data_IF_323372379933
#
_entry.id   IF_323372379933
#
_cell.length_a   1.000
_cell.length_b   1.000
_cell.length_c   1.000
_cell.angle_alpha   90.00
_cell.angle_beta   90.00
_cell.angle_gamma   90.00
#
_symmetry.space_group_name_H-M   'P 1'
#
loop_
_entity.id
_entity.type
_entity.pdbx_description
1 polymer ?
#
# COMPACT_ATOMS: atom_id res chain seq x y z
N UNK A 1 -8.64 12.29 -17.62
CA UNK A 1 -9.32 12.03 -16.30
C UNK A 1 -8.19 11.47 -15.69
N UNK A 2 -7.94 11.83 -14.24
CA UNK A 2 -7.09 11.37 -13.47
C UNK A 2 -6.74 10.18 -13.22
N UNK A 3 -5.52 9.67 -13.39
CA UNK A 3 -4.94 7.93 -13.46
C UNK A 3 -4.48 7.72 -12.41
N UNK A 4 -5.26 6.40 -11.11
CA UNK A 4 -5.07 5.89 -9.85
C UNK A 4 -4.34 4.55 -10.34
N UNK A 5 -3.08 4.68 -9.53
CA UNK A 5 -2.60 3.14 -9.37
C UNK A 5 -2.83 2.49 -7.53
N UNK A 6 -3.47 1.44 -7.54
CA UNK A 6 -3.65 0.83 -6.47
C UNK A 6 -2.14 -0.40 -6.41
N UNK A 7 -1.60 -0.09 -5.32
CA UNK A 7 -0.46 -1.08 -5.19
C UNK A 7 -0.95 -1.70 -3.75
N UNK A 8 -0.51 -2.95 -3.62
CA UNK A 8 -0.93 -3.61 -1.75
C UNK A 8 -1.08 -5.18 -2.44
N UNK A 9 -1.98 -5.85 -1.33
CA UNK A 9 -1.63 -7.34 -1.17
C UNK A 9 -3.07 -7.64 -1.27
N UNK A 10 -3.78 -8.99 -0.86
CA UNK A 10 -5.19 -9.43 -1.36
C UNK A 10 -6.31 -8.65 -0.79
N UNK A 11 -6.01 -7.84 0.15
CA UNK A 11 -6.41 -6.93 0.86
C UNK A 11 -7.48 -5.66 -0.36
N UNK A 12 -6.53 -5.21 -0.98
CA UNK A 12 -6.32 -4.25 -2.18
C UNK A 12 -6.87 -5.23 -3.20
N UNK A 13 -6.71 -6.05 -3.60
CA UNK A 13 -7.45 -7.19 -4.45
C UNK A 13 -9.38 -6.59 -4.22
N UNK A 14 -8.99 -7.06 -3.40
CA UNK A 14 -10.60 -7.36 -2.67
C UNK A 14 -11.14 -6.09 -2.60
N UNK A 15 -10.81 -4.35 -2.35
CA UNK A 15 -11.42 -3.15 -2.40
C UNK A 15 -11.42 -2.63 -4.20
N UNK A 16 -10.63 -3.74 -4.77
CA UNK A 16 -10.44 -2.58 -5.86
C UNK A 16 -11.66 -2.44 -6.86
N UNK A 17 -12.52 -3.19 -7.22
CA UNK A 17 -13.50 -3.29 -7.93
C UNK A 17 -14.89 -2.37 -7.64
N UNK A 18 -14.94 -2.28 -6.22
CA UNK A 18 -15.78 -1.39 -5.38
C UNK A 18 -15.12 0.00 -5.48
N UNK A 19 -13.55 0.70 -5.82
CA UNK A 19 -12.96 1.35 -5.32
C UNK A 19 -13.35 2.11 -7.03
N UNK A 20 -13.39 1.02 -8.08
CA UNK A 20 -13.29 1.69 -9.25
C UNK A 20 -14.71 1.74 -9.72
N UNK A 21 -16.00 1.29 -9.35
CA UNK A 21 -17.56 1.71 -9.59
C UNK A 21 -17.66 2.94 -8.57
N UNK A 22 -17.29 3.45 -7.35
CA UNK A 22 -16.96 4.46 -6.86
C UNK A 22 -16.39 5.87 -7.52
N UNK A 23 -15.58 5.40 -8.34
CA UNK A 23 -14.86 6.33 -8.89
C UNK A 23 -15.10 6.43 -10.24
N UNK A 24 -16.37 5.79 -11.04
CA UNK A 24 -16.35 5.95 -12.14
C UNK A 24 -16.99 7.46 -12.63
N UNK A 25 -16.36 7.97 -14.27
CA UNK A 25 -16.57 9.03 -13.96
C UNK A 25 -15.94 10.12 -13.52
N UNK A 26 -15.28 10.06 -12.97
CA UNK A 26 -14.16 11.02 -12.05
C UNK A 26 -12.55 10.33 -11.76
N UNK A 27 -12.17 9.51 -11.78
CA UNK A 27 -10.81 8.35 -12.38
C UNK A 27 -10.79 7.28 -12.86
N UNK A 28 -9.63 7.26 -13.67
CA UNK A 28 -8.94 5.69 -14.07
C UNK A 28 -8.59 5.09 -12.96
N UNK A 29 -9.41 4.41 -12.33
CA UNK A 29 -8.60 3.05 -11.08
C UNK A 29 -7.89 2.18 -11.87
N UNK A 30 -6.97 1.83 -11.74
CA UNK A 30 -5.77 0.62 -12.14
C UNK A 30 -4.99 0.15 -10.62
N UNK A 31 -4.70 -1.15 -11.19
CA UNK A 31 -3.94 -1.82 -10.15
C UNK A 31 -2.74 -2.53 -10.56
N UNK A 32 -1.72 -2.20 -9.89
CA UNK A 32 -0.45 -3.37 -10.23
C UNK A 32 -1.01 -4.42 -10.22
N UNK A 33 -0.25 -5.53 -11.94
CA UNK A 33 -0.74 -7.24 -12.00
C UNK A 33 0.12 -7.89 -11.23
N UNK A 34 -0.04 -7.92 -9.46
CA UNK A 34 0.29 -8.34 -9.19
C UNK A 34 -0.18 -8.57 -7.48
N UNK A 35 -0.02 -9.51 -6.37
CA UNK A 35 -0.36 -9.30 -5.39
C UNK A 35 0.75 -8.10 -4.62
N UNK A 36 1.69 -7.74 -5.06
CA UNK A 36 2.65 -7.08 -4.56
C UNK A 36 3.43 -7.65 -3.18
N UNK A 37 2.67 -8.35 -2.39
CA UNK A 37 3.71 -8.83 -1.29
C UNK A 37 4.49 -7.92 -0.13
N UNK A 38 5.61 -8.36 0.14
CA UNK A 38 6.05 -7.59 1.24
C UNK A 38 6.99 -6.58 1.01
N UNK A 39 7.62 -5.36 1.39
CA UNK A 39 8.39 -4.55 0.62
C UNK A 39 9.58 -4.83 -0.29
N UNK A 40 9.99 -6.41 0.33
CA UNK A 40 11.01 -6.67 -0.41
C UNK A 40 10.73 -7.42 -1.96
N UNK A 41 9.26 -7.72 -2.30
CA UNK A 41 8.91 -7.53 -3.55
C UNK A 41 8.71 -6.32 -3.98
N UNK A 42 7.81 -5.27 -3.33
CA UNK A 42 7.89 -3.91 -3.91
C UNK A 42 9.77 -3.82 -4.46
N UNK A 43 10.88 -3.49 -4.00
CA UNK A 43 12.05 -3.38 -3.73
C UNK A 43 12.46 -4.15 -5.55
N UNK A 44 12.28 -5.08 -5.48
CA UNK A 44 12.44 -5.80 -7.07
C UNK A 44 11.35 -5.42 -8.21
N UNK A 45 9.82 -4.80 -8.22
CA UNK A 45 9.09 -4.31 -8.94
C UNK A 45 8.84 -3.34 -9.03
N UNK A 46 8.61 -2.69 -8.14
CA UNK A 46 8.23 -1.24 -8.30
C UNK A 46 8.66 -0.54 -9.44
N UNK A 47 9.34 -0.52 -10.41
CA UNK A 47 9.75 0.12 -11.81
C UNK A 47 8.93 -0.77 -12.71
N UNK A 48 8.46 -1.74 -12.48
CA UNK A 48 7.81 -2.53 -13.23
C UNK A 48 5.82 -2.01 -13.47
N UNK A 49 5.60 -1.49 -11.63
CA UNK A 49 4.91 -1.74 -11.79
C UNK A 49 4.37 -0.12 -11.63
N UNK A 50 5.40 0.83 -11.57
CA UNK A 50 5.49 2.20 -11.87
C UNK A 50 5.03 2.12 -13.82
N UNK A 51 5.56 1.85 -14.62
CA UNK A 51 4.83 1.63 -15.94
C UNK A 51 4.31 1.44 -16.26
N UNK A 52 2.86 0.38 -15.56
CA UNK A 52 1.93 -0.32 -15.69
C UNK A 52 0.53 -0.16 -16.50
N UNK A 53 0.63 1.62 -16.94
CA UNK A 53 -0.17 2.52 -16.99
C UNK A 53 -0.57 1.83 -18.70
N UNK A 54 -2.03 1.40 -18.76
CA UNK A 54 -2.52 0.71 -19.67
C UNK A 54 -2.63 2.48 -21.11
N UNK A 55 -2.05 2.29 -21.94
CA UNK A 55 -2.00 3.02 -23.24
C UNK A 55 -0.73 3.90 -22.84
N UNK A 56 0.52 3.68 -21.78
CA UNK A 56 1.36 4.79 -21.40
C UNK A 56 0.62 5.42 -20.28
N UNK A 57 1.82 6.65 -20.62
CA UNK A 57 1.82 7.65 -19.51
C UNK A 57 1.70 7.52 -17.88
N UNK A 58 1.58 8.38 -17.35
CA UNK A 58 2.06 8.62 -15.89
C UNK A 58 0.96 8.48 -15.20
N UNK A 59 1.07 8.37 -13.56
CA UNK A 59 0.22 8.05 -12.71
C UNK A 59 -0.11 9.53 -11.73
N UNK A 60 -1.40 10.18 -11.42
CA UNK A 60 -1.90 11.30 -10.71
C UNK A 60 -1.74 11.20 -9.52
N UNK A 61 -2.29 9.76 -9.13
CA UNK A 61 -2.46 9.38 -7.60
C UNK A 61 -1.40 7.76 -7.57
N UNK A 62 -1.08 7.63 -6.86
CA UNK A 62 -0.69 5.94 -6.11
C UNK A 62 -0.84 6.31 -4.73
N UNK A 63 -2.10 4.73 -4.60
CA UNK A 63 -2.61 4.61 -3.43
C UNK A 63 -1.87 3.06 -2.89
N UNK A 64 -1.30 3.32 -1.89
CA UNK A 64 -0.21 1.86 -1.94
C UNK A 64 -0.33 1.27 -0.85
N UNK A 65 -0.07 -0.02 -0.26
CA UNK A 65 -0.20 -0.54 1.26
C UNK A 65 1.21 -1.60 1.43
N UNK A 66 1.77 -1.79 1.84
CA UNK A 66 2.64 -2.70 2.61
C UNK A 66 2.59 -3.05 3.86
N UNK A 67 1.87 -4.14 4.34
CA UNK A 67 2.52 -4.78 5.88
C UNK A 67 2.04 -5.59 6.46
N UNK A 68 1.04 -6.63 5.39
CA UNK A 68 0.35 -8.16 6.04
C UNK A 68 1.78 -9.12 6.35
N UNK A 69 2.51 -8.79 4.96
CA UNK A 69 3.11 -9.97 4.11
C UNK A 69 4.71 -9.42 4.81
N UNK A 70 4.99 -8.49 5.31
CA UNK A 70 5.94 -7.88 6.30
C UNK A 70 5.85 -8.46 7.49
N UNK A 71 4.58 -9.11 8.48
CA UNK A 71 4.74 -9.09 9.87
C UNK A 71 5.62 -10.78 9.85
N UNK A 72 6.33 -11.19 9.57
CA UNK A 72 7.36 -11.69 9.98
C UNK A 72 8.88 -10.98 9.86
N UNK A 73 8.83 -10.13 9.04
CA UNK A 73 10.13 -9.19 8.80
C UNK A 73 10.63 -8.40 9.78
N UNK A 74 11.65 -7.86 10.47
CA UNK A 74 12.15 -6.90 11.31
C UNK A 74 11.60 -5.71 10.74
N UNK A 75 11.34 -5.07 11.63
CA UNK A 75 10.05 -3.79 11.39
C UNK A 75 11.07 -3.15 10.77
N UNK A 76 12.60 -2.63 11.30
CA UNK A 76 13.73 -1.95 10.85
C UNK A 76 13.98 -2.41 9.44
N UNK A 77 14.39 -3.81 9.07
CA UNK A 77 14.55 -3.90 7.55
C UNK A 77 13.31 -3.74 6.26
N UNK A 78 12.13 -4.13 7.08
CA UNK A 78 11.44 -3.33 6.37
C UNK A 78 10.74 -1.77 5.93
N UNK A 79 10.95 -1.43 7.14
CA UNK A 79 10.46 0.20 7.17
C UNK A 79 11.94 1.00 6.15
N UNK A 80 13.16 0.24 6.12
CA UNK A 80 14.02 1.04 5.52
C UNK A 80 13.46 0.44 3.99
N UNK A 81 13.17 -0.31 3.52
CA UNK A 81 12.77 -0.84 2.01
C UNK A 81 11.11 0.17 1.96
N UNK A 82 10.59 0.51 2.86
CA UNK A 82 9.12 1.35 3.02
C UNK A 82 9.25 2.54 2.58
N UNK A 83 11.08 3.19 2.79
CA UNK A 83 11.33 4.50 3.00
C UNK A 83 11.69 4.26 1.38
N UNK A 84 12.59 3.58 0.98
CA UNK A 84 13.37 3.40 -0.40
C UNK A 84 12.26 3.31 -1.11
N UNK A 85 11.03 2.73 -1.48
CA UNK A 85 9.55 2.82 -2.38
C UNK A 85 8.98 3.64 -2.29
N UNK A 86 8.72 4.66 -1.11
CA UNK A 86 8.16 6.27 -1.26
C UNK A 86 9.29 6.86 -1.66
N UNK A 87 10.88 7.32 -1.37
CA UNK A 87 11.64 8.13 -2.53
C UNK A 87 11.32 7.66 -3.87
N UNK A 88 11.31 6.13 -4.21
CA UNK A 88 11.17 5.77 -5.68
C UNK A 88 10.03 6.59 -6.28
N UNK A 89 8.80 6.42 -6.07
CA UNK A 89 7.15 6.77 -6.32
C UNK A 89 7.49 8.04 -6.23
N UNK A 90 8.11 8.94 -5.06
CA UNK A 90 7.81 10.44 -5.04
C UNK A 90 8.51 10.80 -6.29
N UNK A 91 9.83 10.00 -7.36
CA UNK A 91 10.11 10.92 -7.99
C UNK A 91 9.39 10.49 -9.38
N UNK A 92 8.14 9.83 -9.26
CA UNK A 92 6.90 9.74 -10.84
C UNK A 92 6.57 11.10 -10.69
N UNK A 93 6.11 11.66 -9.48
CA UNK A 93 5.75 13.27 -9.55
C UNK A 93 3.88 12.89 -9.26
N UNK A 94 3.71 11.93 -8.61
CA UNK A 94 2.45 10.81 -8.44
C UNK A 94 1.96 11.98 -7.30
N UNK A 95 0.82 12.60 -6.76
CA UNK A 95 0.53 12.33 -5.21
C UNK A 95 0.45 11.00 -4.56
N UNK A 96 1.14 10.75 -3.38
CA UNK A 96 1.37 9.76 -2.86
C UNK A 96 0.32 9.38 -2.06
N UNK A 97 -0.23 8.53 -1.62
CA UNK A 97 -1.59 8.33 -0.68
C UNK A 97 -1.05 6.75 0.11
N UNK A 98 -0.31 6.70 1.04
CA UNK A 98 -0.13 5.69 2.16
C UNK A 98 -1.63 4.65 2.65
N UNK A 99 -2.16 3.55 2.55
CA UNK A 99 -2.86 3.05 3.05
C UNK A 99 -2.67 2.33 4.54
N UNK A 100 -3.12 2.19 5.93
CA UNK A 100 -2.61 1.85 6.99
C UNK A 100 -3.25 0.14 7.14
N UNK A 101 -2.40 -0.61 7.41
CA UNK A 101 -2.80 -2.09 7.24
C UNK A 101 -3.85 -2.25 7.81
N UNK A 102 -5.05 -2.75 7.39
CA UNK A 102 -6.08 -3.78 8.18
C UNK A 102 -6.01 -4.55 9.77
N UNK A 103 -6.51 -4.78 10.73
CA UNK A 103 -6.88 -5.53 11.42
C UNK A 103 -6.61 -6.73 11.18
N UNK A 104 -5.75 -7.50 12.23
CA UNK A 104 -5.76 -9.18 11.68
C UNK A 104 -5.69 -9.59 13.13
N UNK A 105 -7.06 -11.16 12.66
CA UNK A 105 -6.96 -11.43 14.15
C UNK A 105 -5.32 -11.95 14.95
N UNK A 106 -5.00 -12.78 16.17
CA UNK A 106 -4.09 -13.43 16.58
C UNK A 106 -4.18 -15.22 15.54
N UNK A 107 -2.73 -15.43 14.68
CA UNK A 107 -3.17 -16.62 14.58
C UNK A 107 -1.66 -17.62 14.68
N UNK A 108 -1.94 -17.90 15.70
CA UNK A 108 -0.82 -18.91 16.07
C UNK A 108 0.36 -19.87 15.42
N UNK A 109 -0.44 -20.24 14.21
CA UNK A 109 -0.27 -21.33 13.36
C UNK A 109 0.43 -20.86 12.24
N UNK A 110 -0.14 -19.30 11.86
CA UNK A 110 0.73 -18.25 11.40
C UNK A 110 1.09 -17.43 11.34
N UNK A 111 1.94 -17.60 12.69
CA UNK A 111 2.90 -16.59 13.47
C UNK A 111 2.23 -14.89 13.22
N UNK A 112 0.91 -14.79 13.17
CA UNK A 112 0.54 -13.63 13.39
C UNK A 112 0.03 -13.06 14.63
N UNK A 113 0.27 -11.74 14.81
CA UNK A 113 -0.18 -11.05 16.14
C UNK A 113 -0.96 -9.31 15.48
N UNK A 114 -2.14 -9.30 16.13
CA UNK A 114 -2.90 -8.16 15.75
C UNK A 114 -1.69 -6.98 16.22
N UNK A 115 -0.85 -7.34 17.62
CA UNK A 115 0.06 -6.24 17.93
C UNK A 115 1.01 -5.60 16.74
N UNK A 116 1.82 -7.20 16.11
CA UNK A 116 2.48 -6.49 14.97
C UNK A 116 2.10 -6.36 14.25
N UNK A 117 0.74 -5.73 13.74
CA UNK A 117 0.04 -4.58 12.84
C UNK A 117 0.08 -3.44 13.14
N UNK A 118 -0.39 -3.29 14.35
CA UNK A 118 -0.62 -1.90 15.34
C UNK A 118 1.20 -1.37 15.48
N UNK A 119 2.12 -1.98 15.75
CA UNK A 119 3.76 -1.64 15.57
C UNK A 119 4.13 -1.30 13.86
N UNK A 120 3.85 -1.90 13.47
CA UNK A 120 4.15 -1.81 11.75
C UNK A 120 3.53 -0.33 11.13
N UNK A 121 2.34 -0.44 11.53
CA UNK A 121 1.33 0.98 11.16
C UNK A 121 1.98 2.07 12.01
N UNK A 122 2.32 1.79 13.03
CA UNK A 122 2.75 3.26 13.50
C UNK A 122 4.41 3.41 13.23
N UNK A 123 4.99 2.71 12.75
CA UNK A 123 6.49 2.73 12.32
C UNK A 123 6.39 3.10 11.07
N UNK A 124 5.59 2.70 10.03
CA UNK A 124 5.16 3.34 8.89
C UNK A 124 4.46 4.43 8.71
N UNK A 125 3.78 4.48 9.52
CA UNK A 125 3.11 6.25 9.59
C UNK A 125 4.41 7.35 10.09
N UNK A 126 5.33 6.85 10.19
CA UNK A 126 6.75 8.14 11.26
C UNK A 126 7.50 8.09 9.79
N UNK A 127 7.65 7.09 8.72
CA UNK A 127 7.76 7.22 7.60
C UNK A 127 7.19 8.03 6.25
N UNK A 128 5.79 7.87 6.40
CA UNK A 128 4.89 8.63 5.80
C UNK A 128 4.87 10.07 6.30
N UNK A 129 5.26 10.29 7.62
CA UNK A 129 5.31 11.72 7.71
C UNK A 129 6.97 12.67 7.51
N UNK A 130 7.69 11.86 7.45
CA UNK A 130 8.78 11.97 6.88
C UNK A 130 9.14 12.42 5.83
N UNK A 131 8.27 11.99 4.87
CA UNK A 131 8.10 12.35 3.51
C UNK A 131 7.09 12.99 3.05
N UNK A 132 6.15 13.59 3.74
CA UNK A 132 4.96 14.04 3.35
C UNK A 132 3.84 13.24 2.68
N UNK A 133 4.03 11.95 2.67
CA UNK A 133 2.66 10.98 2.43
C UNK A 133 1.30 11.07 2.94
N UNK A 134 0.39 11.53 2.36
CA UNK A 134 -0.54 11.22 2.68
C UNK A 134 -0.85 9.84 3.16
N UNK A 135 -1.79 10.11 4.31
CA UNK A 135 -2.11 8.71 5.22
C UNK A 135 -4.17 8.60 4.75
N UNK A 136 -4.46 7.33 4.22
CA UNK A 136 -5.64 6.70 4.61
C UNK A 136 -5.93 5.48 5.47
N UNK A 137 -6.81 5.74 6.74
CA UNK A 137 -6.40 5.29 7.65
C UNK A 137 -7.70 4.11 7.58
N UNK A 138 -7.41 2.66 6.92
CA UNK A 138 -8.26 1.80 7.09
C UNK A 138 -7.98 1.28 8.48
N UNK A 139 -7.06 0.67 8.96
CA UNK A 139 -7.21 0.15 10.13
C UNK A 139 -8.22 0.70 11.20
N UNK A 140 -8.55 1.87 11.27
CA UNK A 140 -9.17 2.39 12.46
C UNK A 140 -10.62 2.45 11.87
N UNK A 141 -10.49 3.04 10.17
CA UNK A 141 -11.94 2.32 8.97
C UNK A 141 -12.96 1.26 10.15
N UNK A 142 -11.77 -0.18 9.27
CA UNK A 142 -12.01 -1.62 9.80
C UNK A 142 -12.30 -1.83 11.08
N UNK A 143 -11.51 -1.47 12.03
CA UNK A 143 -11.82 -1.87 13.77
C UNK A 143 -13.25 -1.85 14.23
N UNK A 144 -13.83 -1.04 14.01
CA UNK A 144 -15.28 -1.41 14.73
C UNK A 144 -16.49 -2.37 13.54
N UNK A 145 -15.81 -3.08 12.49
CA UNK A 145 -16.57 -4.20 11.33
C UNK A 145 -15.50 -5.49 12.05
N UNK A 146 -15.52 -5.90 13.00
CA UNK A 146 -14.55 -6.79 13.32
C UNK A 146 -15.66 -8.12 13.95
#
# INVERSE_FOLDING_TARGET
MPRVLLIGDSVSRGYTQATRKALAGKANVHRAPANCGPTASGIRNIDAWLVSAPGGGTWDVIHFNFGIHDRNTPVADSMARLEQLVERMKQTGATLVWATTTPIPDDPEKKQTAASIIERNAAAATVMQQHGVAVDDLYTFIAPHL
#
